data_IF_025109338789
#
_entry.id   IF_025109338789
#
_cell.length_a   1.000
_cell.length_b   1.000
_cell.length_c   1.000
_cell.angle_alpha   90.00
_cell.angle_beta   90.00
_cell.angle_gamma   90.00
#
_symmetry.space_group_name_H-M   'P 1'
#
loop_
_entity.id
_entity.type
_entity.pdbx_description
1 polymer ?
#
# COMPACT_ATOMS: atom_id res chain seq x y z
N UNK A 1 -29.66 6.14 33.37
CA UNK A 1 -29.75 7.20 34.37
C UNK A 1 -29.19 7.00 35.80
N UNK A 2 -27.82 7.63 36.20
CA UNK A 2 -27.48 7.60 37.26
C UNK A 2 -28.11 8.07 38.51
N UNK A 3 -28.19 7.11 39.73
CA UNK A 3 -29.30 7.84 40.66
C UNK A 3 -28.63 8.57 41.17
N UNK A 4 -28.99 9.72 41.32
CA UNK A 4 -28.50 10.39 42.61
C UNK A 4 -28.02 10.52 43.98
N UNK A 5 -27.39 10.15 44.91
CA UNK A 5 -28.10 10.40 46.65
C UNK A 5 -28.50 11.63 47.16
N UNK A 6 -29.43 12.10 47.44
CA UNK A 6 -29.38 12.76 48.06
C UNK A 6 -29.13 13.15 49.96
N UNK A 7 -28.66 14.15 50.25
CA UNK A 7 -28.18 13.76 51.47
C UNK A 7 -29.04 15.43 51.94
N UNK A 8 -29.85 15.12 53.27
CA UNK A 8 -30.33 16.37 53.74
C UNK A 8 -29.17 16.70 54.99
N UNK A 9 -29.21 17.99 55.25
CA UNK A 9 -28.56 18.53 56.50
C UNK A 9 -29.22 19.07 57.60
N UNK A 10 -29.05 18.67 58.89
CA UNK A 10 -29.84 19.14 59.95
C UNK A 10 -29.60 20.78 60.14
N UNK A 11 -30.71 21.09 60.32
CA UNK A 11 -30.95 22.88 60.62
C UNK A 11 -30.39 23.42 62.10
N UNK A 12 -29.60 24.17 61.63
CA UNK A 12 -28.93 25.13 62.57
C UNK A 12 -28.60 26.74 62.33
N UNK A 13 -29.20 27.23 62.54
CA UNK A 13 -28.48 29.01 63.20
C UNK A 13 -27.49 29.15 62.97
N UNK A 14 -27.13 29.81 61.98
CA UNK A 14 -26.08 31.12 61.66
C UNK A 14 -26.02 31.38 60.11
N UNK A 15 -25.87 33.13 59.96
CA UNK A 15 -26.11 33.84 59.48
C UNK A 15 -26.00 34.13 57.92
N UNK A 16 -26.14 33.33 56.95
CA UNK A 16 -25.62 32.75 55.71
C UNK A 16 -26.47 31.39 55.51
N UNK A 17 -27.36 31.22 54.22
CA UNK A 17 -27.77 30.88 53.72
C UNK A 17 -27.18 29.31 53.07
N UNK A 18 -26.73 28.13 53.29
CA UNK A 18 -26.40 27.76 53.05
C UNK A 18 -27.45 26.81 51.77
N UNK A 19 -27.38 26.01 50.91
CA UNK A 19 -28.20 25.27 49.84
C UNK A 19 -28.62 23.95 50.66
N UNK A 20 -30.46 24.17 50.97
CA UNK A 20 -30.53 22.79 51.88
C UNK A 20 -30.03 21.54 51.33
N UNK A 21 -29.52 21.12 50.51
CA UNK A 21 -29.23 19.65 49.93
C UNK A 21 -27.76 19.94 48.87
N UNK A 22 -26.81 19.25 49.05
CA UNK A 22 -25.85 19.51 48.27
C UNK A 22 -25.74 18.22 47.54
N UNK A 23 -25.52 17.83 46.10
CA UNK A 23 -25.62 17.22 45.47
C UNK A 23 -23.91 16.75 45.73
N UNK A 24 -23.59 14.92 45.62
CA UNK A 24 -22.36 14.88 45.68
C UNK A 24 -22.45 14.10 44.19
N UNK A 25 -20.99 14.21 43.79
CA UNK A 25 -21.42 13.51 42.09
C UNK A 25 -21.33 11.61 42.63
N UNK A 26 -22.15 11.44 42.15
CA UNK A 26 -21.43 9.79 42.41
C UNK A 26 -20.23 9.31 42.55
N UNK A 27 -20.18 8.48 43.61
CA UNK A 27 -19.10 8.41 43.82
C UNK A 27 -17.85 7.91 42.83
N UNK A 28 -16.77 9.32 42.87
CA UNK A 28 -15.52 9.09 41.78
C UNK A 28 -15.12 7.23 41.51
N UNK A 29 -15.10 7.29 40.48
CA UNK A 29 -15.16 5.34 40.04
C UNK A 29 -13.85 5.43 40.26
N UNK A 30 -13.44 4.51 40.73
CA UNK A 30 -12.26 3.88 41.44
C UNK A 30 -11.39 4.26 39.94
N UNK A 31 -10.05 4.71 39.73
CA UNK A 31 -9.37 4.90 38.63
C UNK A 31 -9.44 3.17 38.13
N UNK A 32 -9.99 3.25 36.73
CA UNK A 32 -9.55 1.35 36.12
C UNK A 32 -7.93 1.34 36.36
N UNK A 33 -7.49 0.15 37.14
CA UNK A 33 -6.39 -0.37 36.93
C UNK A 33 -6.22 0.15 35.73
N UNK A 34 -4.37 0.55 35.47
CA UNK A 34 -4.00 0.16 34.20
C UNK A 34 -2.86 -1.17 34.20
N UNK A 35 -3.43 -1.90 33.71
CA UNK A 35 -2.79 -3.16 34.03
C UNK A 35 -0.90 -3.09 32.96
N UNK A 36 -0.86 -2.30 31.99
CA UNK A 36 -0.03 -1.95 31.03
C UNK A 36 1.35 -0.99 32.00
N UNK A 37 0.59 -0.19 33.03
CA UNK A 37 1.09 0.77 34.05
C UNK A 37 2.22 -0.15 34.71
N UNK A 38 1.95 -1.08 35.61
CA UNK A 38 3.05 -2.06 36.26
C UNK A 38 3.41 -3.34 35.51
N UNK A 39 3.35 -3.47 34.38
CA UNK A 39 3.63 -4.67 33.66
C UNK A 39 5.29 -4.54 33.56
N UNK A 40 5.91 -5.53 33.63
CA UNK A 40 7.37 -5.78 33.39
C UNK A 40 7.77 -5.52 32.03
N UNK A 41 8.17 -4.31 31.67
CA UNK A 41 8.44 -4.11 30.01
C UNK A 41 9.94 -4.22 30.28
N UNK A 42 10.07 -5.12 29.06
CA UNK A 42 11.79 -4.70 28.78
C UNK A 42 12.07 -3.46 28.50
N UNK A 43 13.33 -3.01 27.96
CA UNK A 43 13.94 -1.58 28.35
C UNK A 43 13.36 -0.98 27.08
N UNK A 44 13.40 -1.85 25.86
CA UNK A 44 12.63 -1.47 24.27
C UNK A 44 11.26 -1.50 24.10
N UNK A 45 10.48 -1.55 24.98
CA UNK A 45 9.14 -1.37 25.62
C UNK A 45 8.67 -0.15 26.68
N UNK A 46 9.78 0.19 27.42
CA UNK A 46 9.37 1.01 28.65
C UNK A 46 8.23 1.86 28.32
N UNK A 47 8.66 2.76 27.27
CA UNK A 47 7.42 3.75 26.85
C UNK A 47 5.91 3.25 27.21
N UNK A 48 6.02 1.76 27.07
CA UNK A 48 4.28 1.52 26.86
C UNK A 48 3.49 1.81 28.12
N UNK A 49 4.28 1.84 28.81
CA UNK A 49 4.18 2.04 30.83
C UNK A 49 3.67 3.92 30.81
N UNK A 50 4.08 4.41 29.83
CA UNK A 50 3.70 5.88 29.96
C UNK A 50 2.96 6.27 29.05
N UNK A 51 2.09 5.08 28.09
CA UNK A 51 0.64 5.08 27.28
C UNK A 51 -0.54 5.64 28.78
N UNK A 52 -1.01 6.81 27.86
CA UNK A 52 -2.50 7.31 28.86
C UNK A 52 -3.77 6.31 28.03
N UNK A 53 -3.85 5.63 27.26
CA UNK A 53 -4.65 4.62 27.02
C UNK A 53 -4.32 3.59 26.40
N UNK A 54 -4.66 2.36 26.02
CA UNK A 54 -4.02 1.17 25.65
C UNK A 54 -5.47 0.33 25.95
N UNK A 55 -5.67 -0.62 24.39
CA UNK A 55 -6.94 -1.15 24.79
C UNK A 55 -6.48 -2.54 24.99
N UNK A 56 -7.48 -3.72 25.67
CA UNK A 56 -7.06 -4.83 26.06
C UNK A 56 -5.84 -5.40 24.97
N UNK A 57 -6.61 -5.52 23.72
CA UNK A 57 -6.14 -5.99 22.65
C UNK A 57 -4.48 -5.56 21.95
N UNK A 58 -4.23 -4.21 22.39
CA UNK A 58 -3.16 -3.74 22.05
C UNK A 58 -1.86 -4.07 23.10
N UNK A 59 -2.57 -4.19 24.24
CA UNK A 59 -2.16 -4.65 25.33
C UNK A 59 -1.57 -5.91 25.80
N UNK A 60 -2.32 -6.85 24.96
CA UNK A 60 -2.03 -8.42 24.63
C UNK A 60 -0.83 -8.73 23.65
N UNK A 61 -0.97 -7.64 22.60
CA UNK A 61 0.30 -7.77 21.17
C UNK A 61 1.34 -7.08 22.30
N UNK A 62 1.47 -6.23 22.85
CA UNK A 62 2.37 -5.68 23.58
C UNK A 62 3.38 -6.75 24.28
N UNK A 63 2.30 -7.33 25.05
CA UNK A 63 2.61 -8.65 26.01
C UNK A 63 2.96 -9.74 25.16
N UNK A 64 2.87 -9.93 24.09
CA UNK A 64 3.25 -10.92 23.30
C UNK A 64 4.80 -10.79 22.58
N UNK A 65 4.62 -9.23 22.00
CA UNK A 65 6.21 -8.62 21.44
C UNK A 65 7.47 -8.81 22.49
N UNK A 66 6.79 -8.40 23.77
CA UNK A 66 7.65 -8.37 24.95
C UNK A 66 8.12 -9.37 25.12
N UNK A 67 7.58 -10.81 25.59
CA UNK A 67 7.72 -12.04 25.73
C UNK A 67 8.66 -12.63 24.56
N UNK A 68 8.14 -12.46 23.47
CA UNK A 68 9.03 -12.67 22.59
C UNK A 68 10.53 -12.16 22.11
N UNK A 69 10.79 -10.59 22.62
CA UNK A 69 11.96 -10.43 22.45
C UNK A 69 13.00 -10.83 24.16
N UNK A 70 12.15 -11.11 25.15
CA UNK A 70 12.67 -11.74 26.01
C UNK A 70 13.16 -13.15 25.58
N UNK A 71 12.67 -13.80 24.83
CA UNK A 71 13.37 -15.26 24.48
C UNK A 71 14.34 -15.33 23.70
N UNK A 72 14.38 -14.38 22.70
CA UNK A 72 15.50 -14.01 21.47
C UNK A 72 16.56 -12.97 22.23
N UNK A 73 16.85 -12.67 23.46
CA UNK A 73 17.41 -11.57 23.69
C UNK A 73 19.27 -11.90 23.95
N UNK A 74 19.51 -12.78 23.18
CA UNK A 74 20.80 -13.24 23.55
C UNK A 74 20.96 -14.14 21.84
N UNK A 75 19.99 -14.49 21.23
CA UNK A 75 20.04 -15.02 19.90
C UNK A 75 20.71 -14.02 18.43
N UNK A 76 20.91 -14.89 17.80
CA UNK A 76 20.84 -13.97 16.76
C UNK A 76 19.88 -14.56 16.00
N UNK A 77 18.71 -13.67 15.40
CA UNK A 77 17.48 -13.68 15.00
C UNK A 77 17.50 -13.71 13.05
N UNK A 78 17.09 -14.39 12.66
CA UNK A 78 16.72 -14.31 11.04
C UNK A 78 16.14 -12.63 10.46
N UNK A 79 16.25 -12.09 10.01
CA UNK A 79 14.86 -11.01 9.00
C UNK A 79 14.41 -12.15 7.95
N UNK A 80 13.33 -11.70 8.59
CA UNK A 80 12.41 -12.62 8.20
C UNK A 80 10.99 -11.33 7.32
N UNK A 81 9.75 -11.83 6.60
CA UNK A 81 9.13 -11.08 5.89
C UNK A 81 7.87 -11.00 7.37
N UNK A 82 7.59 -9.58 7.64
CA UNK A 82 6.36 -9.39 8.24
C UNK A 82 5.50 -10.42 8.41
N UNK A 83 4.89 -10.83 7.86
CA UNK A 83 3.91 -11.59 7.74
C UNK A 83 4.06 -13.10 8.83
N UNK A 84 5.71 -13.64 8.43
CA UNK A 84 5.74 -14.44 9.08
C UNK A 84 6.42 -14.02 10.54
N UNK A 85 7.02 -13.36 11.01
CA UNK A 85 7.21 -12.33 12.46
C UNK A 85 5.42 -12.14 13.14
N UNK A 86 5.06 -11.95 12.72
CA UNK A 86 3.58 -11.57 13.07
C UNK A 86 2.62 -12.92 13.30
N UNK A 87 3.10 -14.16 12.32
CA UNK A 87 2.32 -15.19 12.57
C UNK A 87 3.01 -15.48 13.68
N UNK A 88 4.03 -15.68 13.97
CA UNK A 88 5.31 -16.03 14.83
C UNK A 88 4.70 -15.73 16.45
N UNK A 89 4.84 -14.14 16.11
CA UNK A 89 4.67 -13.63 17.94
C UNK A 89 3.24 -13.27 18.25
N UNK A 90 2.48 -12.94 16.78
CA UNK A 90 0.97 -12.89 17.61
C UNK A 90 0.49 -14.00 16.94
N UNK A 91 0.15 -14.83 15.89
CA UNK A 91 -0.69 -15.93 15.92
C UNK A 91 -1.28 -15.46 14.99
N UNK A 92 -1.35 -14.63 14.37
CA UNK A 92 -2.59 -13.48 13.17
C UNK A 92 -1.14 -12.99 12.16
N UNK A 93 -1.10 -13.56 11.09
CA UNK A 93 -0.95 -13.21 9.18
C UNK A 93 -0.58 -11.81 9.64
N UNK A 94 -1.32 -11.08 9.50
CA UNK A 94 -1.52 -9.59 8.97
C UNK A 94 -1.32 -8.47 10.23
N UNK A 95 -1.26 -9.10 11.73
CA UNK A 95 -1.51 -8.06 12.77
C UNK A 95 -0.36 -7.31 12.68
N UNK A 96 1.01 -7.55 12.46
CA UNK A 96 2.04 -7.01 13.15
C UNK A 96 1.79 -5.58 11.61
N UNK A 97 1.27 -5.98 10.59
CA UNK A 97 1.01 -5.52 9.30
C UNK A 97 -0.04 -3.99 9.69
N UNK A 98 -1.13 -4.10 10.63
CA UNK A 98 -1.80 -3.29 11.24
C UNK A 98 -1.65 -2.73 11.84
N UNK A 99 -0.39 -2.84 12.81
CA UNK A 99 -0.12 -2.49 14.20
C UNK A 99 1.21 -1.06 13.62
N UNK A 100 1.46 -1.49 12.52
CA UNK A 100 2.42 -0.28 11.84
C UNK A 100 1.15 1.09 11.51
N UNK A 101 0.23 1.02 11.60
CA UNK A 101 -0.59 2.04 10.81
C UNK A 101 -1.19 2.89 12.35
N UNK A 102 -0.34 1.98 13.21
CA UNK A 102 -0.94 2.74 14.82
C UNK A 102 0.12 3.60 15.42
N UNK A 103 -0.21 4.22 16.16
CA UNK A 103 0.49 5.10 17.10
C UNK A 103 1.71 3.74 18.09
N UNK A 104 1.71 3.16 18.07
CA UNK A 104 2.70 1.65 18.65
C UNK A 104 3.68 1.88 17.99
N UNK A 105 3.42 2.06 16.63
CA UNK A 105 4.68 2.54 16.14
C UNK A 105 5.23 4.29 15.26
N UNK A 106 4.85 4.76 16.21
CA UNK A 106 5.68 6.26 16.14
C UNK A 106 6.62 6.23 16.56
N UNK A 107 7.56 7.36 16.42
CA UNK A 107 9.70 7.65 16.65
C UNK A 107 9.25 7.16 18.07
N UNK A 108 10.44 6.28 18.48
CA UNK A 108 11.17 5.81 19.48
C UNK A 108 10.15 5.03 20.11
N UNK A 109 9.44 4.16 19.16
CA UNK A 109 8.55 2.92 19.83
C UNK A 109 8.89 1.84 19.27
N UNK A 110 8.40 0.68 18.62
CA UNK A 110 8.46 -0.34 18.02
C UNK A 110 8.94 0.05 16.43
N UNK A 111 9.85 -0.83 16.20
CA UNK A 111 10.02 -0.80 14.69
C UNK A 111 10.60 -2.22 13.87
N UNK A 112 10.25 -2.33 12.82
CA UNK A 112 10.57 -3.75 12.25
C UNK A 112 11.75 -4.54 12.23
N UNK A 113 12.56 -3.76 12.46
CA UNK A 113 14.66 -3.83 12.78
C UNK A 113 14.33 -4.41 14.08
N UNK A 114 13.24 -3.93 14.89
CA UNK A 114 13.43 -3.98 16.36
C UNK A 114 12.97 -5.98 16.34
N UNK A 115 12.25 -6.28 15.54
CA UNK A 115 11.35 -7.78 15.50
C UNK A 115 12.01 -8.04 14.47
N UNK A 116 13.22 -7.37 13.94
CA UNK A 116 14.15 -8.91 12.94
C UNK A 116 13.03 -9.15 11.72
N UNK A 117 12.37 -8.26 11.13
CA UNK A 117 11.40 -8.53 9.74
C UNK A 117 10.98 -6.93 9.18
N UNK A 118 10.88 -7.44 8.12
CA UNK A 118 10.89 -6.26 6.69
C UNK A 118 9.67 -6.93 6.08
N UNK A 119 9.15 -5.53 5.31
CA UNK A 119 8.50 -5.32 3.69
C UNK A 119 9.10 -6.02 3.06
N UNK A 120 8.63 -7.23 2.53
CA UNK A 120 8.81 -7.66 0.86
C UNK A 120 7.36 -7.22 0.11
N UNK A 121 8.12 -6.35 -1.18
CA UNK A 121 6.83 -5.97 -2.36
C UNK A 121 6.69 -7.87 -2.74
N UNK A 122 5.35 -8.15 -3.00
CA UNK A 122 4.89 -9.01 -3.80
C UNK A 122 5.72 -9.07 -4.93
N UNK A 123 6.22 -10.23 -5.45
CA UNK A 123 7.04 -10.32 -6.87
C UNK A 123 5.93 -9.90 -8.01
N UNK A 124 6.33 -9.41 -8.88
CA UNK A 124 6.01 -9.13 -10.26
C UNK A 124 6.53 -10.03 -11.36
N UNK A 125 5.43 -11.06 -11.41
CA UNK A 125 5.20 -11.62 -12.63
C UNK A 125 5.73 -11.10 -13.91
N UNK A 126 7.20 -11.84 -14.41
CA UNK A 126 7.73 -11.23 -15.50
C UNK A 126 8.51 -12.31 -16.15
N UNK A 127 8.68 -12.10 -17.80
CA UNK A 127 9.76 -13.11 -18.34
C UNK A 127 10.82 -12.10 -19.06
N UNK A 128 12.07 -12.74 -19.06
CA UNK A 128 13.47 -11.88 -19.51
C UNK A 128 13.06 -12.57 -21.25
N UNK A 129 12.56 -11.39 -22.00
CA UNK A 129 12.52 -11.65 -23.44
C UNK A 129 13.85 -10.88 -23.89
N UNK A 130 14.62 -9.89 -23.54
CA UNK A 130 15.72 -9.18 -23.41
C UNK A 130 16.71 -8.95 -22.94
N UNK A 131 18.30 -8.77 -23.47
CA UNK A 131 19.23 -8.19 -22.58
C UNK A 131 19.12 -7.01 -22.02
N UNK A 132 18.61 -6.27 -22.18
CA UNK A 132 18.39 -4.65 -21.87
C UNK A 132 18.01 -4.12 -20.67
N UNK A 133 18.22 -2.94 -20.37
CA UNK A 133 17.73 -3.02 -18.36
C UNK A 133 16.44 -2.26 -18.79
N UNK A 134 15.77 -1.92 -19.20
CA UNK A 134 14.09 -1.40 -19.39
C UNK A 134 13.17 -2.98 -19.00
N UNK A 135 12.44 -2.43 -18.38
CA UNK A 135 10.92 -3.44 -18.58
C UNK A 135 9.67 -2.61 -18.69
N UNK A 136 8.70 -3.91 -19.95
CA UNK A 136 7.74 -3.41 -20.37
C UNK A 136 6.85 -4.03 -19.51
N UNK A 137 5.81 -2.94 -18.68
CA UNK A 137 4.47 -3.28 -17.57
C UNK A 137 3.35 -3.60 -18.44
N UNK A 138 2.49 -4.22 -18.85
CA UNK A 138 1.98 -4.64 -19.78
C UNK A 138 0.52 -5.08 -18.53
N UNK A 139 -0.96 -4.31 -18.52
CA UNK A 139 -1.59 -4.37 -17.62
C UNK A 139 -2.30 -5.70 -17.58
N UNK A 140 -2.64 -6.26 -18.86
CA UNK A 140 -3.62 -7.11 -19.51
C UNK A 140 -2.73 -8.46 -19.50
N UNK A 141 -3.21 -9.65 -19.13
CA UNK A 141 -2.64 -10.75 -19.27
C UNK A 141 -2.42 -10.98 -20.69
N UNK A 142 -3.71 -11.37 -21.47
CA UNK A 142 -3.47 -12.06 -22.35
C UNK A 142 -2.37 -10.90 -23.84
N UNK A 143 -2.65 -9.88 -23.29
CA UNK A 143 -1.60 -8.86 -23.58
C UNK A 143 -0.37 -8.99 -23.76
N UNK A 144 -0.15 -9.42 -22.10
CA UNK A 144 1.05 -9.96 -22.44
C UNK A 144 1.83 -11.07 -22.80
N UNK A 145 1.13 -12.13 -22.93
CA UNK A 145 1.57 -13.26 -23.93
C UNK A 145 1.49 -12.96 -25.09
N UNK A 146 1.10 -12.36 -25.91
CA UNK A 146 1.21 -11.85 -27.16
C UNK A 146 2.95 -10.86 -27.33
N UNK A 147 2.68 -9.97 -26.59
CA UNK A 147 4.06 -9.46 -26.22
C UNK A 147 5.45 -10.24 -26.04
N UNK A 148 5.43 -11.09 -24.77
CA UNK A 148 6.21 -12.03 -24.56
C UNK A 148 6.47 -12.89 -25.85
N UNK A 149 6.11 -13.47 -26.28
CA UNK A 149 6.21 -14.29 -27.72
C UNK A 149 7.00 -13.81 -28.91
N UNK A 150 6.31 -12.19 -29.33
CA UNK A 150 7.04 -11.37 -29.99
C UNK A 150 8.40 -10.94 -29.74
N UNK A 151 8.41 -10.32 -28.58
CA UNK A 151 9.65 -9.71 -28.07
C UNK A 151 10.98 -10.80 -27.51
N UNK A 152 10.42 -12.50 -27.39
CA UNK A 152 11.21 -13.25 -27.52
C UNK A 152 11.60 -14.11 -28.64
N UNK A 153 11.21 -13.75 -29.69
CA UNK A 153 11.65 -13.79 -31.44
C UNK A 153 12.28 -13.09 -32.07
N UNK A 154 12.03 -11.13 -30.98
CA UNK A 154 12.91 -10.22 -31.64
C UNK A 154 14.31 -10.32 -30.94
N UNK A 155 15.24 -10.08 -32.61
CA UNK A 155 16.89 -9.85 -31.41
C UNK A 155 17.02 -8.68 -31.16
N UNK A 156 17.53 -7.99 -29.94
CA UNK A 156 18.69 -6.93 -30.11
C UNK A 156 17.52 -5.58 -29.53
N UNK A 157 16.51 -6.31 -28.45
CA UNK A 157 15.86 -4.89 -27.99
C UNK A 157 16.05 -5.00 -25.78
N UNK A 158 15.95 -3.98 -25.67
CA UNK A 158 16.49 -3.41 -24.83
C UNK A 158 15.60 -3.63 -23.34
N UNK A 159 14.34 -4.71 -23.88
CA UNK A 159 13.30 -4.72 -23.04
C UNK A 159 12.78 -5.96 -22.14
N UNK A 160 12.94 -6.50 -21.03
CA UNK A 160 12.12 -7.26 -20.26
C UNK A 160 10.37 -7.10 -20.41
N UNK A 161 9.51 -8.02 -19.92
CA UNK A 161 8.10 -8.36 -19.99
C UNK A 161 6.99 -8.59 -18.50
N UNK A 162 6.87 -7.54 -17.60
CA UNK A 162 6.28 -7.62 -16.83
C UNK A 162 4.78 -7.59 -17.06
N UNK A 163 3.69 -8.17 -16.02
CA UNK A 163 2.30 -8.60 -16.10
C UNK A 163 1.61 -7.78 -14.81
N UNK A 164 1.04 -7.11 -14.84
CA UNK A 164 -0.34 -7.07 -13.34
C UNK A 164 -1.18 -5.86 -13.63
N UNK A 165 -2.83 -6.17 -12.98
CA UNK A 165 -3.42 -5.59 -12.56
C UNK A 165 -3.41 -4.63 -10.93
N UNK A 166 -2.25 -5.46 -10.80
CA UNK A 166 -1.74 -4.67 -9.19
C UNK A 166 -0.76 -4.27 -9.20
N UNK A 167 -0.06 -3.63 -10.56
CA UNK A 167 1.35 -3.25 -10.53
C UNK A 167 1.73 -2.09 -9.35
N UNK A 168 1.05 -1.63 -8.83
CA UNK A 168 1.28 -0.23 -7.72
C UNK A 168 1.58 -1.21 -6.31
N UNK A 169 1.11 -2.22 -6.13
CA UNK A 169 2.06 -2.90 -5.09
C UNK A 169 2.97 -3.53 -5.37
N UNK A 170 3.31 -3.65 -6.44
CA UNK A 170 4.59 -4.39 -6.72
C UNK A 170 5.78 -3.79 -7.31
N UNK A 171 5.41 -2.38 -7.22
CA UNK A 171 6.81 -1.37 -7.83
C UNK A 171 8.11 -2.22 -6.97
N UNK A 172 7.35 -2.20 -5.85
CA UNK A 172 9.13 -2.32 -4.97
C UNK A 172 9.64 -3.74 -5.48
N UNK A 173 9.51 -4.19 -6.53
CA UNK A 173 9.61 -5.85 -6.83
C UNK A 173 10.78 -5.24 -8.14
N UNK A 174 10.67 -4.01 -8.31
CA UNK A 174 11.29 -3.41 -9.44
C UNK A 174 12.80 -2.92 -8.95
N UNK A 175 13.33 -2.78 -7.66
CA UNK A 175 14.21 -2.60 -6.90
C UNK A 175 14.85 -3.40 -6.14
N UNK A 176 14.24 -4.92 -6.00
CA UNK A 176 14.67 -5.90 -5.32
C UNK A 176 15.23 -6.84 -6.60
N UNK A 177 13.94 -7.42 -7.47
CA UNK A 177 14.62 -8.57 -8.46
C UNK A 177 12.92 -8.78 -9.36
N UNK A 178 13.46 -8.16 -10.39
CA UNK A 178 12.43 -9.00 -12.14
C UNK A 178 12.47 -10.05 -12.65
N UNK A 179 12.03 -11.18 -12.16
CA UNK A 179 12.32 -12.61 -12.98
C UNK A 179 14.03 -13.36 -12.96
N UNK A 180 14.23 -12.86 -11.58
CA UNK A 180 15.49 -12.95 -11.20
C UNK A 180 16.90 -12.51 -11.54
N UNK A 181 16.63 -11.67 -12.50
CA UNK A 181 17.66 -10.37 -12.85
C UNK A 181 18.39 -9.26 -11.81
N UNK A 182 17.71 -9.22 -10.90
CA UNK A 182 17.84 -8.08 -10.04
C UNK A 182 16.93 -7.15 -10.12
N UNK A 183 17.54 -6.02 -9.56
CA UNK A 183 17.00 -4.58 -9.80
C UNK A 183 16.86 -4.00 -11.20
N UNK A 184 15.68 -3.02 -11.70
CA UNK A 184 15.51 -2.65 -12.74
C UNK A 184 16.54 -1.68 -13.07
N UNK A 185 17.63 -1.17 -13.75
CA UNK A 185 18.51 -0.20 -13.51
C UNK A 185 18.07 0.77 -14.91
N UNK A 186 17.33 0.45 -15.14
CA UNK A 186 16.29 1.13 -17.04
C UNK A 186 15.39 1.72 -16.74
N UNK A 187 14.20 2.07 -17.61
CA UNK A 187 13.26 2.35 -17.56
C UNK A 187 12.00 1.69 -16.62
N UNK A 188 10.66 1.67 -16.13
CA UNK A 188 9.74 0.70 -16.81
C UNK A 188 8.39 1.65 -17.53
N UNK A 189 8.25 1.20 -18.64
CA UNK A 189 7.04 1.51 -19.17
C UNK A 189 5.95 0.33 -19.17
N UNK A 190 5.08 1.76 -19.14
CA UNK A 190 3.85 1.11 -18.42
C UNK A 190 3.05 0.73 -19.79
N UNK A 191 1.87 0.08 -19.94
CA UNK A 191 0.80 0.16 -21.10
C UNK A 191 -0.29 -0.58 -20.42
N UNK A 192 -1.44 0.05 -19.98
CA UNK A 192 -2.82 -0.79 -19.45
C UNK A 192 -3.93 0.23 -20.69
N UNK A 193 -5.14 -0.29 -20.41
CA UNK A 193 -6.37 -0.27 -21.24
C UNK A 193 -6.52 1.73 -21.13
N UNK A 194 -7.04 2.34 -21.80
CA UNK A 194 -7.62 3.39 -21.76
C UNK A 194 -8.45 3.65 -21.27
N UNK A 195 -8.34 3.85 -20.43
CA UNK A 195 -10.07 3.73 -19.40
C UNK A 195 -9.08 4.80 -17.67
N UNK A 196 -10.67 5.17 -16.93
CA UNK A 196 -9.66 5.82 -16.09
C UNK A 196 -9.27 4.87 -14.89
N UNK A 197 -9.13 3.68 -14.59
CA UNK A 197 -8.72 2.55 -14.06
C UNK A 197 -7.00 2.63 -14.63
N UNK A 198 -6.92 2.25 -15.97
CA UNK A 198 -5.62 2.05 -15.96
C UNK A 198 -4.70 3.05 -16.05
N UNK A 199 -5.42 4.49 -15.95
CA UNK A 199 -4.74 5.49 -15.98
C UNK A 199 -4.28 5.92 -14.55
N UNK A 200 -4.83 5.21 -13.56
CA UNK A 200 -4.76 5.17 -12.17
C UNK A 200 -3.90 4.58 -11.39
N UNK A 201 -3.95 3.04 -12.17
CA UNK A 201 -2.43 2.56 -11.95
C UNK A 201 -1.27 3.04 -12.12
N UNK A 202 -1.66 3.92 -13.22
CA UNK A 202 0.01 4.40 -13.82
C UNK A 202 0.18 4.95 -13.07
N UNK A 203 -0.67 6.19 -12.55
CA UNK A 203 -0.02 7.20 -11.61
C UNK A 203 0.12 6.65 -10.32
N UNK A 204 -0.74 5.61 -9.67
CA UNK A 204 -0.22 5.08 -8.27
C UNK A 204 0.92 4.33 -8.48
N UNK A 205 1.42 3.73 -9.60
CA UNK A 205 2.67 3.21 -9.38
C UNK A 205 3.60 4.22 -10.20
N UNK A 206 3.90 4.94 -10.36
CA UNK A 206 4.44 6.40 -10.48
C UNK A 206 5.04 7.03 -9.07
N UNK A 207 4.10 7.44 -8.62
CA UNK A 207 4.12 7.45 -7.07
C UNK A 207 4.51 6.95 -6.03
N UNK A 208 4.04 5.32 -5.84
CA UNK A 208 4.77 4.46 -5.38
C UNK A 208 6.39 4.17 -5.55
N UNK A 209 6.77 4.61 -7.10
CA UNK A 209 8.34 4.45 -7.26
C UNK A 209 9.21 5.34 -7.09
N UNK A 210 10.18 4.55 -5.87
CA UNK A 210 11.17 6.09 -5.91
C UNK A 210 12.89 6.25 -6.16
N UNK A 211 12.94 4.77 -7.11
CA UNK A 211 14.21 4.22 -7.51
C UNK A 211 14.31 4.39 -8.83
N UNK A 212 12.97 3.35 -9.87
CA UNK A 212 12.94 3.19 -11.19
C UNK A 212 12.02 3.90 -11.80
N UNK A 213 12.31 4.91 -12.81
CA UNK A 213 11.10 5.96 -13.61
C UNK A 213 10.16 4.96 -14.15
N UNK A 214 8.72 5.45 -13.85
CA UNK A 214 7.76 4.65 -14.27
C UNK A 214 7.41 5.13 -15.37
N UNK A 215 7.29 5.03 -16.79
CA UNK A 215 6.99 6.11 -18.14
C UNK A 215 6.05 5.51 -18.96
N UNK A 216 4.99 6.36 -19.40
CA UNK A 216 4.09 6.14 -20.41
C UNK A 216 5.10 5.34 -21.57
N UNK A 217 4.11 4.23 -21.96
CA UNK A 217 4.69 3.17 -23.30
C UNK A 217 4.29 4.04 -24.33
N UNK A 218 4.67 5.55 -24.90
CA UNK A 218 4.08 6.11 -25.44
C UNK A 218 3.77 5.69 -26.99
N UNK A 219 4.30 5.00 -27.61
CA UNK A 219 4.00 4.47 -29.13
C UNK A 219 2.54 3.36 -29.13
N UNK A 220 2.62 2.72 -27.84
CA UNK A 220 1.50 1.48 -27.78
C UNK A 220 0.26 2.33 -26.82
N UNK A 221 0.39 3.40 -26.82
CA UNK A 221 -0.86 4.60 -26.31
C UNK A 221 -1.23 5.28 -27.34
N UNK A 222 0.02 5.37 -28.00
CA UNK A 222 -0.65 6.31 -29.36
C UNK A 222 -1.55 5.34 -30.41
N UNK A 223 -1.02 4.39 -30.82
CA UNK A 223 -2.05 3.30 -31.33
C UNK A 223 -3.55 3.25 -31.33
N UNK A 224 -3.71 3.40 -29.70
CA UNK A 224 -5.19 3.15 -29.29
C UNK A 224 -5.76 4.38 -29.36
N UNK A 225 -5.48 5.60 -29.91
CA UNK A 225 -6.25 6.74 -30.84
C UNK A 225 -6.81 6.51 -32.35
N UNK A 226 -6.26 5.40 -32.80
CA UNK A 226 -6.78 5.19 -34.50
C UNK A 226 -7.47 3.81 -33.95
N UNK A 227 -7.71 3.09 -33.13
CA UNK A 227 -8.49 2.14 -32.78
C UNK A 227 -10.00 2.51 -32.34
N UNK A 228 -11.33 1.56 -32.93
CA UNK A 228 -12.49 1.92 -32.54
C UNK A 228 -13.11 1.70 -30.94
N UNK A 229 -13.58 2.77 -30.69
CA UNK A 229 -14.34 2.71 -29.27
C UNK A 229 -15.04 1.16 -29.22
N UNK A 230 -14.93 0.91 -27.89
CA UNK A 230 -15.54 -0.65 -28.00
C UNK A 230 -16.41 -0.53 -26.70
N UNK A 231 -16.45 0.62 -26.15
CA UNK A 231 -17.88 0.88 -25.16
C UNK A 231 -18.18 1.96 -25.67
N UNK A 232 -19.19 3.14 -25.11
CA UNK A 232 -19.19 4.72 -25.32
C UNK A 232 -20.79 4.61 -23.90
N UNK A 233 -20.92 5.84 -23.80
CA UNK A 233 -21.51 6.57 -22.91
C UNK A 233 -21.52 5.64 -21.39
N UNK A 234 -20.62 5.00 -21.38
CA UNK A 234 -20.26 4.25 -19.97
C UNK A 234 -19.44 4.35 -19.34
N UNK A 235 -18.48 5.12 -19.39
CA UNK A 235 -17.13 5.73 -18.41
C UNK A 235 -17.04 6.92 -18.04
N UNK A 236 -16.88 7.01 -16.42
CA UNK A 236 -17.11 8.14 -16.26
C UNK A 236 -15.77 8.82 -16.02
N UNK A 237 -14.86 9.78 -16.82
CA UNK A 237 -13.40 10.25 -16.88
C UNK A 237 -13.96 11.26 -15.61
N UNK A 238 -14.51 11.55 -14.99
CA UNK A 238 -14.71 12.97 -14.12
C UNK A 238 -13.65 12.66 -13.23
N UNK A 239 -12.81 13.23 -13.09
CA UNK A 239 -11.42 13.42 -11.92
C UNK A 239 -10.39 12.59 -12.08
N UNK A 240 -10.48 12.62 -13.84
CA UNK A 240 -9.05 11.77 -14.47
C UNK A 240 -8.47 12.76 -15.11
N UNK A 241 -6.71 13.00 -14.53
CA UNK A 241 -6.16 13.82 -15.16
C UNK A 241 -4.88 13.22 -15.73
N UNK A 242 -4.72 12.28 -16.90
CA UNK A 242 -3.87 11.93 -17.75
C UNK A 242 -2.84 12.31 -18.11
N UNK A 243 -3.03 13.64 -18.63
CA UNK A 243 -2.07 14.57 -18.86
C UNK A 243 -0.51 14.29 -17.82
N UNK A 244 -0.61 14.18 -16.48
CA UNK A 244 0.42 14.39 -15.58
C UNK A 244 1.58 12.93 -15.88
N UNK A 245 0.83 12.16 -16.42
CA UNK A 245 1.27 10.44 -17.01
C UNK A 245 1.74 10.36 -18.38
N UNK A 246 0.60 10.62 -19.31
CA UNK A 246 0.62 10.47 -20.78
C UNK A 246 1.40 11.51 -21.08
N UNK A 247 1.43 12.86 -20.70
CA UNK A 247 2.10 14.07 -20.96
C UNK A 247 0.98 14.61 -22.16
N UNK A 248 1.21 16.38 -22.32
CA UNK A 248 -0.48 16.71 -22.91
C UNK A 248 -0.70 16.53 -24.18
N UNK A 249 0.46 16.24 -25.23
CA UNK A 249 0.28 15.56 -27.27
C UNK A 249 -0.85 14.10 -26.60
N UNK A 250 -0.05 13.60 -26.09
CA UNK A 250 -0.87 11.92 -26.12
C UNK A 250 -2.05 11.88 -25.33
N UNK A 251 -2.62 13.19 -24.26
CA UNK A 251 -3.74 12.69 -23.87
C UNK A 251 -4.37 13.73 -24.25
N UNK A 252 -4.26 14.58 -25.14
CA UNK A 252 -5.20 15.66 -26.51
C UNK A 252 -5.64 14.55 -27.51
N UNK A 253 -4.38 13.91 -28.01
CA UNK A 253 -4.80 12.71 -28.81
C UNK A 253 -5.52 11.89 -28.61
N UNK A 254 -5.63 11.16 -27.71
CA UNK A 254 -7.20 10.33 -27.03
C UNK A 254 -8.11 10.88 -26.78
N UNK A 255 -8.64 12.09 -26.67
CA UNK A 255 -9.53 13.13 -26.24
C UNK A 255 -10.91 12.41 -26.88
N UNK A 256 -10.91 11.83 -28.12
CA UNK A 256 -12.00 11.83 -28.75
C UNK A 256 -12.66 10.39 -28.01
N UNK A 257 -11.65 9.60 -27.65
CA UNK A 257 -12.74 8.48 -26.72
C UNK A 257 -13.05 8.92 -25.66
N UNK A 258 -12.53 9.76 -24.73
CA UNK A 258 -12.92 10.52 -23.44
C UNK A 258 -14.48 11.19 -23.68
N UNK A 259 -14.57 11.83 -24.76
CA UNK A 259 -15.85 12.61 -25.33
C UNK A 259 -16.58 11.70 -25.48
N UNK A 260 -16.16 10.38 -26.31
CA UNK A 260 -17.16 9.67 -26.75
C UNK A 260 -17.49 8.40 -24.89
N UNK A 261 -17.05 9.46 -23.88
CA UNK A 261 -17.67 9.06 -22.96
C UNK A 261 -17.06 7.08 -23.08
N UNK A 262 -15.69 6.85 -23.34
CA UNK A 262 -15.53 5.24 -23.92
C UNK A 262 -14.19 4.82 -23.19
N UNK A 263 -13.64 3.54 -24.07
CA UNK A 263 -12.62 2.92 -23.39
C UNK A 263 -12.03 2.47 -24.80
N UNK A 264 -10.70 1.98 -24.62
CA UNK A 264 -10.26 1.34 -25.40
C UNK A 264 -9.34 0.17 -24.46
N UNK A 265 -9.63 -1.27 -24.59
CA UNK A 265 -8.72 -2.25 -23.92
C UNK A 265 -7.23 -2.39 -24.47
N UNK A 266 -6.71 -3.07 -24.34
CA UNK A 266 -5.33 -3.35 -24.83
C UNK A 266 -5.17 -4.49 -26.04
N UNK A 267 -6.00 -5.35 -26.07
CA UNK A 267 -6.52 -6.45 -26.85
C UNK A 267 -6.90 -5.57 -28.69
N UNK A 268 -7.34 -4.30 -28.10
CA UNK A 268 -8.32 -3.80 -29.55
C UNK A 268 -7.03 -3.32 -30.07
N UNK A 269 -6.22 -3.37 -29.60
CA UNK A 269 -4.74 -3.20 -30.90
C UNK A 269 -4.25 -4.44 -31.03
N UNK A 270 -3.97 -4.39 -32.71
CA UNK A 270 -4.13 -5.70 -33.58
C UNK A 270 -2.26 -6.42 -33.22
N UNK A 271 -2.22 -7.72 -33.16
CA UNK A 271 -1.06 -8.14 -33.03
C UNK A 271 -0.06 -8.10 -34.20
N UNK A 272 -0.41 -7.55 -35.21
CA UNK A 272 0.35 -6.97 -36.38
C UNK A 272 0.69 -5.64 -36.12
N UNK A 273 0.21 -4.83 -35.25
CA UNK A 273 0.30 -3.31 -34.87
C UNK A 273 1.96 -3.76 -34.04
N UNK A 274 1.19 -4.78 -32.54
CA UNK A 274 2.28 -4.79 -31.82
C UNK A 274 3.52 -5.85 -32.57
N UNK A 275 3.69 -6.46 -33.39
CA UNK A 275 4.87 -6.91 -33.88
C UNK A 275 5.38 -5.97 -34.88
N UNK A 276 4.63 -4.63 -35.47
CA UNK A 276 5.59 -3.95 -36.00
C UNK A 276 6.14 -2.84 -35.25
N UNK A 277 5.30 -2.57 -34.20
CA UNK A 277 5.96 -1.57 -33.00
C UNK A 277 7.28 -2.32 -32.61
N UNK A 278 7.43 -3.81 -32.03
CA UNK A 278 8.09 -4.60 -31.69
C UNK A 278 9.87 -4.19 -32.60
N UNK A 279 9.26 -4.79 -33.48
CA UNK A 279 10.53 -4.59 -34.69
C UNK A 279 11.18 -3.46 -35.04
N UNK A 280 11.05 -2.11 -34.75
CA UNK A 280 11.46 -0.65 -34.35
C UNK A 280 12.03 -0.55 -33.21
N UNK A 281 11.99 -1.32 -32.14
CA UNK A 281 13.09 -1.47 -30.82
C UNK A 281 14.59 -1.52 -30.99
N UNK A 282 15.11 -1.11 -32.00
CA UNK A 282 16.70 -1.34 -32.01
C UNK A 282 16.96 -0.24 -31.79
#
# INVERSE_FOLDING_TARGET
MADNNTIELPPRSSRRPWPGHIIVPACRTAPKSKPWVAYAWRAELGWAASLRTLSDELFSDLVAINTWLSRHASQSIPIVPVCYRSAEILGKEKRLDDLTRTTLFDSGRLTLDLLACTRYPPPLPAAVVGPGPDVLIVENSDTYWVLDELLSNAANHPIGAGSGRTFPAQVGALDADVAGRGSVTGTAWYWGDFDPAGIAIAEAATFASTAVPIRPARELWSVMADRPIQVRDTVDWSGVNGDRFLGPELWSQLAHIRSAHGRIAQEAVPVTTLAQWVKGLR
#
